data_IF_690857648792
#
_entry.id   IF_690857648792
#
_cell.length_a   1.000
_cell.length_b   1.000
_cell.length_c   1.000
_cell.angle_alpha   90.00
_cell.angle_beta   90.00
_cell.angle_gamma   90.00
#
_symmetry.space_group_name_H-M   'P 1'
#
loop_
_entity.id
_entity.type
_entity.pdbx_description
1 polymer ?
#
# COMPACT_ATOMS: atom_id res chain seq x y z
N UNK A 1 44.09 46.57 -27.67
CA UNK A 1 43.46 45.52 -27.23
C UNK A 1 43.68 44.74 -25.51
N UNK A 2 42.50 44.40 -25.09
CA UNK A 2 42.80 43.52 -23.83
C UNK A 2 40.95 43.47 -23.62
N UNK A 3 41.02 41.85 -24.01
CA UNK A 3 39.59 40.99 -23.40
C UNK A 3 39.61 40.61 -22.42
N UNK A 4 38.77 41.40 -21.43
CA UNK A 4 38.51 40.30 -20.01
C UNK A 4 37.54 39.24 -20.24
N UNK A 5 38.05 38.24 -20.22
CA UNK A 5 37.08 37.05 -20.42
C UNK A 5 36.29 37.04 -18.64
N UNK A 6 35.19 37.25 -18.79
CA UNK A 6 34.40 36.59 -17.50
C UNK A 6 34.01 35.05 -17.64
N UNK A 7 34.39 34.66 -16.35
CA UNK A 7 34.09 33.24 -16.73
C UNK A 7 33.18 32.72 -15.50
N UNK A 8 31.63 32.33 -15.91
CA UNK A 8 30.64 32.66 -15.77
C UNK A 8 30.84 30.93 -15.31
N UNK A 9 30.97 31.07 -13.56
CA UNK A 9 30.56 29.54 -13.13
C UNK A 9 29.44 29.47 -12.94
N UNK A 10 28.78 28.69 -13.12
CA UNK A 10 27.79 27.59 -13.06
C UNK A 10 27.24 26.75 -12.29
N UNK A 11 27.33 26.84 -11.15
CA UNK A 11 26.95 25.93 -10.00
C UNK A 11 26.01 25.33 -10.38
N UNK A 12 25.91 24.07 -10.73
CA UNK A 12 24.54 22.95 -11.60
C UNK A 12 24.75 22.41 -10.04
N UNK A 13 23.26 22.79 -9.31
CA UNK A 13 22.96 22.13 -7.87
C UNK A 13 22.29 20.70 -8.65
N UNK A 14 23.26 19.62 -8.09
CA UNK A 14 22.28 18.33 -8.42
C UNK A 14 20.90 17.96 -7.08
N UNK A 15 20.17 18.16 -7.24
CA UNK A 15 19.20 17.69 -5.99
C UNK A 15 18.99 15.99 -6.44
N UNK A 16 19.80 15.46 -6.05
CA UNK A 16 19.20 13.88 -5.67
C UNK A 16 18.12 13.91 -4.97
N UNK A 17 16.89 13.97 -5.88
CA UNK A 17 16.11 13.09 -4.86
C UNK A 17 15.90 11.77 -4.48
N UNK A 18 16.33 11.53 -3.48
CA UNK A 18 16.17 10.59 -2.60
C UNK A 18 15.17 10.05 -1.80
N UNK A 19 14.87 8.86 -1.69
CA UNK A 19 13.47 8.53 -1.14
C UNK A 19 13.10 8.97 0.29
N UNK A 20 11.91 9.79 0.52
CA UNK A 20 11.72 10.13 1.78
C UNK A 20 11.89 10.05 2.84
N UNK A 21 12.59 10.43 4.02
CA UNK A 21 12.84 9.49 5.38
C UNK A 21 11.68 9.05 5.82
N UNK A 22 10.29 9.82 6.07
CA UNK A 22 9.31 9.20 6.59
C UNK A 22 8.83 8.37 5.38
N UNK A 23 8.75 7.86 4.11
CA UNK A 23 8.62 6.71 3.57
C UNK A 23 9.61 5.54 3.99
N UNK A 24 10.92 5.91 4.20
CA UNK A 24 11.81 4.91 4.94
C UNK A 24 11.63 4.23 6.08
N UNK A 25 10.99 5.30 6.81
CA UNK A 25 10.41 4.79 8.52
C UNK A 25 9.33 4.22 8.16
N UNK A 26 7.86 4.43 6.94
CA UNK A 26 7.01 3.43 6.83
C UNK A 26 7.31 2.08 6.49
N UNK A 27 8.56 2.01 5.98
CA UNK A 27 8.95 0.51 5.53
C UNK A 27 9.74 -0.10 6.32
N UNK A 28 10.43 0.67 7.46
CA UNK A 28 10.50 -0.20 8.58
C UNK A 28 9.11 -0.49 9.42
N UNK A 29 8.21 0.42 9.97
CA UNK A 29 7.38 -0.07 10.58
C UNK A 29 6.22 -1.52 9.54
N UNK A 30 6.06 -1.09 8.99
CA UNK A 30 5.14 -1.96 8.18
C UNK A 30 5.57 -3.42 7.87
N UNK A 31 7.33 -3.42 7.78
CA UNK A 31 7.83 -4.68 7.04
C UNK A 31 7.35 -6.34 8.71
N UNK A 32 6.95 -6.88 8.13
CA UNK A 32 6.42 -8.04 9.04
C UNK A 32 4.86 -8.85 8.74
N UNK A 33 4.47 -9.43 9.56
CA UNK A 33 3.50 -10.65 9.37
C UNK A 33 2.48 -9.19 9.97
N UNK A 34 1.25 -9.49 9.36
CA UNK A 34 -0.51 -8.78 9.58
C UNK A 34 -1.37 -9.77 9.53
N UNK A 35 -2.51 -9.08 10.17
CA UNK A 35 -3.67 -9.71 10.32
C UNK A 35 -4.65 -8.73 9.89
N UNK A 36 -5.28 -9.25 8.72
CA UNK A 36 -6.74 -8.17 8.75
C UNK A 36 -7.85 -8.76 9.23
N UNK A 37 -8.25 -7.97 10.91
CA UNK A 37 -8.95 -8.03 11.36
C UNK A 37 -10.36 -8.13 10.81
N UNK A 38 -10.76 -6.66 10.58
CA UNK A 38 -12.08 -6.30 10.60
C UNK A 38 -12.00 -5.47 9.01
N UNK A 39 -13.29 -5.35 8.22
CA UNK A 39 -13.44 -4.49 7.21
C UNK A 39 -14.94 -4.09 7.54
N UNK A 40 -14.98 -2.46 6.95
CA UNK A 40 -15.84 -1.26 7.84
C UNK A 40 -16.60 -0.41 6.62
N UNK A 41 -17.92 -0.31 6.58
CA UNK A 41 -18.30 0.70 5.59
C UNK A 41 -18.51 1.77 6.03
N UNK A 42 -18.35 2.96 5.32
CA UNK A 42 -18.55 4.55 6.24
C UNK A 42 -20.22 4.63 6.05
N UNK A 43 -21.08 3.88 5.42
CA UNK A 43 -22.65 3.29 5.50
C UNK A 43 -22.72 2.32 5.95
N UNK A 44 -24.27 2.17 6.32
CA UNK A 44 -24.66 0.75 7.11
C UNK A 44 -25.77 -0.04 6.26
N UNK A 45 -25.81 -1.60 5.94
CA UNK A 45 -26.32 -2.19 5.03
C UNK A 45 -25.63 -3.36 4.52
N UNK A 46 -26.15 -4.29 3.77
CA UNK A 46 -25.33 -5.02 3.46
C UNK A 46 -24.78 -5.18 1.72
N UNK A 47 -23.35 -5.20 1.74
CA UNK A 47 -22.75 -4.78 0.37
C UNK A 47 -21.70 -5.38 0.21
N UNK A 48 -22.30 -6.01 -1.27
CA UNK A 48 -21.17 -6.88 -1.65
C UNK A 48 -19.95 -6.37 -2.27
N UNK A 49 -18.61 -6.57 -1.56
CA UNK A 49 -17.80 -6.23 -1.82
C UNK A 49 -16.41 -6.96 -2.48
N UNK A 50 -15.97 -6.83 -3.54
CA UNK A 50 -14.74 -7.54 -4.17
C UNK A 50 -13.64 -6.51 -3.71
N UNK A 51 -12.63 -6.88 -3.17
CA UNK A 51 -11.83 -6.45 -3.06
C UNK A 51 -10.23 -7.16 -3.86
N UNK A 52 -9.34 -6.15 -4.01
CA UNK A 52 -8.34 -6.57 -5.13
C UNK A 52 -8.76 -7.78 -7.04
N UNK A 53 -9.59 -7.39 -7.21
CA UNK A 53 -10.40 -8.50 -8.21
C UNK A 53 -9.80 -9.84 -8.14
N UNK A 54 -9.75 -10.23 -6.53
CA UNK A 54 -9.71 -11.63 -5.77
C UNK A 54 -11.24 -12.34 -5.65
N UNK A 55 -10.86 -11.67 -4.18
CA UNK A 55 -12.32 -12.11 -3.62
C UNK A 55 -13.39 -11.02 -3.04
N UNK A 56 -14.48 -11.55 -2.36
CA UNK A 56 -15.64 -11.13 -1.52
C UNK A 56 -14.41 -10.07 -0.07
N UNK A 57 -14.83 -9.33 0.27
CA UNK A 57 -14.54 -8.62 1.56
C UNK A 57 -14.66 -9.66 3.03
N UNK A 58 -15.47 -10.32 2.71
CA UNK A 58 -15.80 -11.18 3.79
C UNK A 58 -14.90 -12.21 3.38
N UNK A 59 -13.85 -12.77 2.81
CA UNK A 59 -13.40 -13.62 2.45
C UNK A 59 -11.66 -12.92 2.70
N UNK A 60 -11.35 -11.93 3.10
CA UNK A 60 -10.18 -11.29 3.46
C UNK A 60 -10.34 -10.93 4.55
N UNK A 61 -11.33 -10.44 5.64
CA UNK A 61 -11.70 -10.89 7.01
C UNK A 61 -10.69 -12.34 7.50
N UNK A 62 -10.29 -11.90 8.42
CA UNK A 62 -8.77 -12.79 8.61
C UNK A 62 -7.59 -13.74 8.09
N UNK A 63 -7.92 -12.40 6.65
CA UNK A 63 -6.68 -13.47 6.19
C UNK A 63 -5.05 -12.85 6.93
N UNK A 64 -4.14 -13.63 6.51
CA UNK A 64 -2.75 -13.11 6.47
C UNK A 64 -1.95 -12.49 5.84
N UNK A 65 -1.01 -11.57 6.10
CA UNK A 65 -0.40 -10.74 5.13
C UNK A 65 1.30 -10.90 5.53
N UNK A 66 2.12 -10.74 4.54
CA UNK A 66 3.61 -10.63 4.38
C UNK A 66 3.55 -9.24 4.17
N UNK A 67 5.05 -8.22 4.86
CA UNK A 67 5.54 -7.60 3.49
C UNK A 67 7.09 -7.22 3.96
N UNK A 68 7.45 -7.76 2.75
CA UNK A 68 9.26 -7.08 2.84
C UNK A 68 9.30 -6.14 1.86
N UNK A 69 9.44 -4.71 2.34
CA UNK A 69 9.76 -3.88 1.52
C UNK A 69 11.07 -3.38 1.12
N UNK A 70 12.22 -4.55 1.21
CA UNK A 70 13.61 -4.48 0.78
C UNK A 70 13.41 -4.47 -0.88
N UNK A 71 12.20 -5.76 -1.19
CA UNK A 71 12.10 -6.08 -2.75
C UNK A 71 10.79 -5.56 -3.48
N UNK A 72 10.25 -5.07 -2.36
CA UNK A 72 8.85 -5.00 -2.19
C UNK A 72 8.13 -5.50 -3.09
N UNK A 73 8.12 -6.91 -1.80
CA UNK A 73 6.80 -7.93 -2.07
C UNK A 73 6.52 -8.08 -1.26
N UNK A 74 5.19 -8.81 -1.35
CA UNK A 74 4.47 -9.53 0.11
C UNK A 74 3.84 -10.39 -0.43
N UNK A 75 2.84 -11.13 0.47
CA UNK A 75 2.26 -12.29 0.34
C UNK A 75 0.37 -12.15 1.36
N UNK A 76 -0.80 -12.51 0.75
CA UNK A 76 -1.39 -12.74 1.73
C UNK A 76 -1.76 -14.33 1.16
N UNK A 77 -2.58 -14.44 2.35
CA UNK A 77 -3.19 -15.92 2.64
C UNK A 77 -4.75 -15.52 3.09
N UNK A 78 -5.49 -16.44 2.35
CA UNK A 78 -7.32 -16.75 2.51
C UNK A 78 -6.86 -17.76 3.07
N UNK A 79 -7.54 -18.29 4.76
CA UNK A 79 -7.40 -19.16 5.09
C UNK A 79 -9.31 -19.99 5.26
N UNK A 80 -10.01 -19.33 4.92
CA UNK A 80 -11.11 -19.92 5.22
C UNK A 80 -11.97 -20.50 4.33
N UNK A 81 -12.05 -21.69 4.57
CA UNK A 81 -12.79 -23.16 3.84
C UNK A 81 -14.01 -22.94 3.07
N UNK A 82 -14.73 -21.56 3.25
CA UNK A 82 -15.71 -21.22 2.21
C UNK A 82 -15.79 -20.10 1.18
N UNK A 83 -14.14 -20.01 1.32
CA UNK A 83 -13.04 -18.72 0.35
C UNK A 83 -12.59 -19.21 -0.47
N UNK A 84 -12.14 -19.11 -1.74
CA UNK A 84 -10.69 -19.48 -2.30
C UNK A 84 -9.62 -19.51 -1.54
N UNK A 85 -8.69 -20.57 -1.40
CA UNK A 85 -8.06 -20.73 0.34
C UNK A 85 -6.73 -20.80 -0.73
N UNK A 86 -5.39 -20.00 0.02
CA UNK A 86 -4.39 -20.09 -0.81
C UNK A 86 -3.55 -18.88 -0.94
N UNK A 87 -2.23 -18.83 -1.34
CA UNK A 87 -1.41 -17.88 -1.05
C UNK A 87 -1.48 -16.88 -2.79
N UNK A 88 -1.51 -15.74 -2.30
CA UNK A 88 -1.43 -14.77 -3.13
C UNK A 88 0.31 -14.01 -3.24
N UNK A 89 0.46 -13.73 -4.21
CA UNK A 89 1.47 -12.66 -4.24
C UNK A 89 1.68 -11.32 -4.75
N UNK A 90 2.13 -10.25 -4.44
CA UNK A 90 1.67 -9.17 -5.17
C UNK A 90 3.17 -8.08 -5.07
N UNK A 91 3.69 -7.41 -5.80
CA UNK A 91 4.58 -6.06 -5.65
C UNK A 91 3.64 -5.19 -4.65
N UNK A 92 4.54 -4.30 -3.61
CA UNK A 92 3.74 -3.16 -3.20
C UNK A 92 4.62 -1.94 -3.28
N UNK A 93 4.52 -0.72 -3.30
CA UNK A 93 5.11 0.37 -2.65
C UNK A 93 4.63 1.42 -2.06
N UNK A 94 4.76 1.72 -1.01
CA UNK A 94 4.56 2.99 -0.46
C UNK A 94 5.30 4.75 -1.11
N UNK A 95 3.99 5.24 -1.25
CA UNK A 95 4.30 6.31 -1.69
C UNK A 95 3.80 7.48 -0.91
N UNK A 96 4.29 8.84 -0.50
CA UNK A 96 4.37 9.99 -0.15
C UNK A 96 3.72 10.60 -1.04
N UNK A 97 2.13 11.09 -0.67
CA UNK A 97 1.30 11.76 -1.38
C UNK A 97 1.60 13.23 -1.13
N UNK A 98 1.77 13.40 0.43
CA UNK A 98 1.35 14.88 1.35
C UNK A 98 2.48 15.15 2.06
N UNK A 99 3.55 15.06 2.04
CA UNK A 99 4.70 15.14 3.38
C UNK A 99 4.04 16.56 4.46
N UNK A 100 3.19 17.25 4.10
CA UNK A 100 2.41 17.88 5.34
C UNK A 100 1.36 17.75 5.80
N UNK A 101 1.08 16.84 5.30
CA UNK A 101 -0.69 15.95 6.09
C UNK A 101 -0.17 14.35 6.32
N UNK A 102 1.34 14.30 5.87
CA UNK A 102 0.97 12.67 6.30
C UNK A 102 0.83 11.80 5.66
N UNK A 103 0.04 11.98 4.71
CA UNK A 103 -0.78 11.17 3.31
C UNK A 103 0.55 10.34 2.77
N UNK A 104 -0.34 9.03 2.58
CA UNK A 104 0.27 8.29 2.06
C UNK A 104 -0.40 6.86 1.11
N UNK A 105 -0.08 6.79 -0.13
CA UNK A 105 -0.59 5.85 -0.75
C UNK A 105 0.18 4.89 -0.65
N UNK A 106 -0.46 3.16 -0.40
CA UNK A 106 0.23 2.10 -0.92
C UNK A 106 -0.71 1.33 -2.17
N UNK A 107 0.36 1.68 -3.29
CA UNK A 107 -0.06 0.78 -4.27
C UNK A 107 0.65 -0.41 -4.30
N UNK A 108 -0.49 -1.17 -4.45
CA UNK A 108 -0.51 -3.04 -4.21
C UNK A 108 -0.62 -3.16 -5.89
N UNK A 109 0.15 -3.91 -6.47
CA UNK A 109 0.08 -5.43 -7.62
C UNK A 109 0.03 -6.84 -7.83
N UNK A 110 -0.88 -6.87 -7.62
CA UNK A 110 -1.04 -8.85 -7.80
C UNK A 110 0.08 -9.23 -8.53
N UNK A 111 0.48 -10.75 -8.76
CA UNK A 111 1.44 -11.30 -9.23
C UNK A 111 1.72 -12.44 -9.22
N UNK A 112 2.24 -13.38 -9.95
CA UNK A 112 2.54 -15.28 -10.20
C UNK A 112 3.59 -14.91 -8.88
N UNK A 113 3.89 -16.09 -8.58
CA UNK A 113 4.79 -16.87 -7.63
C UNK A 113 6.14 -16.27 -7.67
N UNK A 114 6.37 -16.02 -8.76
CA UNK A 114 7.50 -14.99 -9.76
C UNK A 114 7.96 -13.82 -9.47
N UNK A 115 6.75 -13.23 -9.36
CA UNK A 115 6.28 -11.75 -8.66
C UNK A 115 6.57 -11.13 -10.01
N UNK A 116 5.54 -11.42 -11.04
CA UNK A 116 5.35 -10.52 -12.46
C UNK A 116 3.83 -10.66 -12.46
N UNK A 117 3.82 -9.42 -12.67
CA UNK A 117 2.23 -9.31 -12.59
C UNK A 117 1.32 -9.66 -14.50
N UNK A 118 0.67 -10.60 -14.52
CA UNK A 118 0.22 -10.82 -15.54
C UNK A 118 -1.07 -9.63 -16.58
N UNK A 119 -1.88 -8.86 -15.20
CA UNK A 119 -2.50 -7.95 -16.14
C UNK A 119 -2.23 -6.58 -15.96
N UNK A 120 -1.29 -6.55 -15.23
CA UNK A 120 -0.29 -5.11 -15.15
C UNK A 120 -1.55 -4.28 -14.01
N UNK A 121 -2.66 -4.94 -13.88
CA UNK A 121 -3.66 -3.98 -12.80
C UNK A 121 -3.33 -3.41 -11.38
N UNK A 122 -2.98 -2.60 -10.90
CA UNK A 122 -2.40 -2.07 -9.22
C UNK A 122 -3.70 -1.12 -9.11
N UNK A 123 -4.09 -1.59 -7.35
CA UNK A 123 -4.92 -1.27 -6.67
C UNK A 123 -3.83 -0.15 -5.68
N UNK A 124 -4.59 1.12 -5.53
CA UNK A 124 -4.12 2.35 -4.76
C UNK A 124 -5.28 2.74 -4.13
N UNK A 125 -4.43 2.00 -2.52
CA UNK A 125 -5.06 2.46 -1.24
C UNK A 125 -4.40 3.49 -0.39
N UNK A 126 -5.08 4.05 0.30
CA UNK A 126 -4.38 5.30 1.09
C UNK A 126 -4.32 4.23 2.60
N UNK A 127 -3.15 4.78 2.88
CA UNK A 127 -2.64 3.87 4.34
C UNK A 127 -3.13 5.38 4.72
N UNK A 128 -4.35 5.29 5.74
CA UNK A 128 -4.69 5.87 6.37
C UNK A 128 -3.62 6.03 8.11
N UNK A 129 -3.58 4.66 8.15
CA UNK A 129 -2.29 5.11 9.49
C UNK A 129 -1.46 3.72 9.33
N UNK A 130 -0.45 3.93 9.88
CA UNK A 130 0.69 2.94 10.40
C UNK A 130 1.24 3.23 11.46
N UNK A 131 1.16 2.46 12.76
CA UNK A 131 2.16 1.98 13.72
C UNK A 131 2.62 0.61 14.40
N UNK A 132 4.03 0.24 14.79
CA UNK A 132 4.61 -0.50 15.18
C UNK A 132 3.44 -1.59 15.48
N UNK A 133 2.19 -1.74 15.56
CA UNK A 133 1.49 -2.62 16.10
C UNK A 133 -0.10 -2.84 15.52
N UNK A 134 -1.00 -1.35 14.86
CA UNK A 134 -1.89 -1.67 13.87
C UNK A 134 -1.49 -0.54 12.94
N UNK A 135 -1.98 -1.03 11.24
CA UNK A 135 -2.58 -0.43 10.10
C UNK A 135 -3.81 -0.41 9.09
N UNK A 136 -4.20 0.72 8.75
CA UNK A 136 -5.88 1.04 8.62
C UNK A 136 -5.42 1.21 7.02
N UNK A 137 -6.24 0.53 6.09
CA UNK A 137 -6.01 1.14 4.92
C UNK A 137 -7.73 1.53 4.33
N UNK A 138 -7.51 2.37 3.32
CA UNK A 138 -9.57 2.89 3.25
C UNK A 138 -8.84 3.07 1.27
N UNK A 139 -10.15 2.83 0.81
CA UNK A 139 -10.67 3.10 -0.47
C UNK A 139 -11.95 3.03 -0.79
N UNK A 140 -11.96 4.68 -1.51
CA UNK A 140 -13.30 5.42 -1.48
C UNK A 140 -13.84 5.31 -2.97
N UNK A 141 -14.74 4.00 -2.83
CA UNK A 141 -15.69 4.43 -4.28
C UNK A 141 -16.50 5.63 -4.27
N UNK A 142 -17.43 5.23 -5.30
CA UNK A 142 -18.91 5.76 -5.40
C UNK A 142 -19.53 4.99 -5.35
N UNK A 143 -20.55 4.95 -4.49
CA UNK A 143 -21.62 3.96 -4.17
C UNK A 143 -23.00 5.10 -4.59
N UNK A 144 -23.95 4.40 -5.55
CA UNK A 144 -25.63 5.59 -5.75
C UNK A 144 -24.80 7.25 -5.79
N UNK A 145 -23.77 7.33 -6.53
CA UNK A 145 -23.24 8.73 -6.85
C UNK A 145 -23.08 9.64 -5.55
N UNK A 146 -22.37 8.93 -4.04
CA UNK A 146 -22.11 9.25 -3.31
C UNK A 146 -20.85 8.61 -3.16
N UNK A 147 -19.91 9.16 -2.35
CA UNK A 147 -18.70 8.48 -1.48
C UNK A 147 -19.03 7.57 -0.54
N UNK A 148 -18.59 6.21 -0.98
CA UNK A 148 -18.54 5.08 -0.06
C UNK A 148 -17.34 4.69 0.34
N UNK A 149 -16.61 4.48 1.83
CA UNK A 149 -15.48 4.55 1.76
C UNK A 149 -15.51 2.97 2.37
N UNK A 150 -14.08 2.03 2.50
CA UNK A 150 -14.23 0.64 2.54
C UNK A 150 -12.95 0.85 3.84
N UNK A 151 -12.99 0.81 5.27
CA UNK A 151 -11.59 0.52 5.56
C UNK A 151 -11.15 -0.84 6.09
N UNK A 152 -10.15 -0.85 5.95
CA UNK A 152 -9.59 -2.11 6.50
C UNK A 152 -8.48 -2.33 7.36
N UNK A 153 -8.64 -2.88 8.38
CA UNK A 153 -8.27 -2.66 9.76
C UNK A 153 -6.77 -4.13 10.20
N UNK A 154 -5.84 -3.96 10.22
CA UNK A 154 -4.69 -4.67 10.41
C UNK A 154 -4.06 -4.84 11.93
N UNK A 155 -3.94 -5.75 12.44
CA UNK A 155 -2.89 -5.89 13.63
C UNK A 155 -2.09 -6.61 13.29
N UNK A 156 -0.40 -6.21 13.69
CA UNK A 156 0.78 -6.60 13.63
C UNK A 156 0.76 -8.86 14.69
N UNK A 157 1.05 -9.12 13.75
CA UNK A 157 1.38 -10.63 14.01
C UNK A 157 2.51 -10.66 14.82
N UNK A 158 3.62 -10.32 14.11
CA UNK A 158 5.03 -10.65 14.27
C UNK A 158 5.91 -9.70 13.33
N UNK A 159 7.25 -9.75 13.55
CA UNK A 159 8.27 -8.60 12.57
C UNK A 159 8.71 -10.20 12.09
N UNK A 160 9.63 -9.37 11.10
CA UNK A 160 10.43 -10.55 10.12
C UNK A 160 11.77 -10.52 10.17
#
# INVERSE_FOLDING_TARGET
MRKLATLLVITLVAFSCGTPKTVQESRKVIKGYWSLDNITYSQSGTFNVQLLNDTSAECFEGSSWKFVPNNNRGTYTIDNGNCPTGDRNFIFVIQEVDPETGLYDFLLKPTDEKYKSETDVGFRLRLAQLTGSSMRWEQTVTLEGKPFTISMDFSKISEL
#
